data_IF_709087113140
#
_entry.id   IF_709087113140
#
_cell.length_a   1.000
_cell.length_b   1.000
_cell.length_c   1.000
_cell.angle_alpha   90.00
_cell.angle_beta   90.00
_cell.angle_gamma   90.00
#
_symmetry.space_group_name_H-M   'P 1'
#
loop_
_entity.id
_entity.type
_entity.pdbx_description
1 polymer ?
#
# COMPACT_ATOMS: atom_id res chain seq x y z
N UNK A 1 -9.36 5.16 24.58
CA UNK A 1 -8.18 4.75 23.48
C UNK A 1 -7.87 3.64 22.80
N UNK A 2 -8.03 3.86 21.53
CA UNK A 2 -7.23 2.92 19.93
C UNK A 2 -6.32 2.45 20.09
N UNK A 3 -6.05 1.47 19.93
CA UNK A 3 -4.82 0.99 19.52
C UNK A 3 -5.00 0.41 18.11
N UNK A 4 -4.31 0.58 16.68
CA UNK A 4 -4.80 0.46 15.28
C UNK A 4 -3.25 0.12 14.66
N UNK A 5 -3.31 -1.23 14.88
CA UNK A 5 -2.15 -1.99 14.06
C UNK A 5 -2.35 -1.95 12.78
N UNK A 6 -1.47 -1.77 11.63
CA UNK A 6 -2.12 -1.29 10.09
C UNK A 6 -1.45 -3.04 9.80
N UNK A 7 -1.82 -3.64 8.38
CA UNK A 7 -0.97 -4.53 7.83
C UNK A 7 0.73 -4.36 7.68
N UNK A 8 1.43 -5.03 8.29
CA UNK A 8 2.61 -5.31 8.34
C UNK A 8 2.72 -6.01 7.41
N UNK A 9 4.77 -6.08 7.47
CA UNK A 9 5.39 -7.13 6.24
C UNK A 9 6.95 -7.81 6.99
N UNK A 10 7.16 -8.72 6.66
CA UNK A 10 8.60 -9.09 6.59
C UNK A 10 8.79 -10.07 6.01
N UNK A 11 10.12 -10.87 7.34
CA UNK A 11 10.73 -12.12 7.02
C UNK A 11 10.80 -12.92 8.03
N UNK A 12 11.08 -14.58 8.09
CA UNK A 12 11.16 -15.09 9.41
C UNK A 12 12.54 -14.64 10.44
N UNK A 13 13.06 -12.94 9.60
CA UNK A 13 14.81 -12.56 10.08
C UNK A 13 13.92 -11.09 10.30
N UNK A 14 13.32 -10.70 9.71
CA UNK A 14 13.00 -8.97 9.94
C UNK A 14 11.98 -8.79 9.71
N UNK A 15 10.80 -8.09 10.42
CA UNK A 15 9.98 -7.57 10.40
C UNK A 15 9.60 -6.00 10.52
N UNK A 16 8.44 -5.52 9.61
CA UNK A 16 8.58 -4.03 10.07
C UNK A 16 7.02 -3.98 10.29
N UNK A 17 6.55 -3.35 11.50
CA UNK A 17 5.63 -2.86 12.01
C UNK A 17 5.34 -1.54 11.95
N UNK A 18 3.67 -1.44 11.66
CA UNK A 18 3.31 0.38 11.60
C UNK A 18 1.43 0.10 11.90
N UNK A 19 1.81 1.53 13.30
CA UNK A 19 0.11 1.11 13.66
C UNK A 19 0.25 2.61 14.04
N UNK A 20 -1.31 2.92 15.14
CA UNK A 20 -1.33 4.01 15.20
C UNK A 20 -1.72 4.23 16.85
N UNK A 21 -1.92 5.00 17.57
CA UNK A 21 -2.28 5.27 19.09
C UNK A 21 -3.27 6.23 18.99
N UNK A 22 -4.69 5.80 19.34
CA UNK A 22 -5.69 7.47 19.25
C UNK A 22 -6.59 7.43 20.47
N UNK A 23 -7.07 8.77 21.26
CA UNK A 23 -7.66 8.76 22.19
C UNK A 23 -9.45 8.84 21.80
N UNK A 24 -10.17 8.38 20.53
CA UNK A 24 -10.88 8.49 19.97
C UNK A 24 -11.47 7.05 20.14
N UNK A 25 -12.89 7.03 20.49
CA UNK A 25 -13.62 5.72 20.13
C UNK A 25 -13.51 5.23 19.10
N UNK A 26 -13.81 3.71 18.67
CA UNK A 26 -13.44 3.18 17.52
C UNK A 26 -14.85 3.91 16.30
N UNK A 27 -14.83 4.31 15.28
CA UNK A 27 -15.75 5.20 14.47
C UNK A 27 -16.73 3.57 14.19
N UNK A 28 -17.89 3.57 13.76
CA UNK A 28 -18.87 2.52 13.36
C UNK A 28 -18.33 2.40 12.01
N UNK A 29 -17.90 0.67 11.46
CA UNK A 29 -17.57 0.08 10.40
C UNK A 29 -18.63 0.79 9.14
N UNK A 30 -18.27 0.23 7.85
CA UNK A 30 -18.61 1.13 6.95
C UNK A 30 -20.02 0.54 6.57
N UNK A 31 -20.33 -0.72 6.68
CA UNK A 31 -21.53 -1.60 6.84
C UNK A 31 -22.69 -1.26 8.32
N UNK A 32 -22.39 -0.63 8.93
CA UNK A 32 -23.42 0.22 9.76
C UNK A 32 -24.01 1.32 9.22
N UNK A 33 -23.82 2.13 8.38
CA UNK A 33 -23.86 3.20 8.15
C UNK A 33 -25.14 3.40 7.16
N UNK A 34 -26.21 3.78 7.66
CA UNK A 34 -27.15 3.66 6.69
C UNK A 34 -28.10 5.41 6.24
N UNK A 35 -27.33 6.22 6.14
CA UNK A 35 -27.20 7.43 5.32
C UNK A 35 -26.02 8.54 5.32
N UNK A 36 -26.19 9.24 4.22
CA UNK A 36 -25.06 10.10 3.44
C UNK A 36 -24.81 11.46 4.65
N UNK A 37 -25.71 11.36 5.03
CA UNK A 37 -24.95 13.08 6.29
C UNK A 37 -24.53 12.20 7.66
N UNK A 38 -24.56 10.74 7.82
CA UNK A 38 -23.71 10.43 9.10
C UNK A 38 -22.29 9.82 8.15
N UNK A 39 -22.28 9.42 7.30
CA UNK A 39 -20.92 9.37 6.51
C UNK A 39 -20.51 10.73 6.54
N UNK A 40 -20.46 11.65 6.42
CA UNK A 40 -19.86 12.99 6.34
C UNK A 40 -19.97 13.17 7.95
N UNK A 41 -20.57 12.99 8.41
CA UNK A 41 -20.11 13.35 10.03
C UNK A 41 -18.61 12.64 10.61
N UNK A 42 -18.84 11.39 10.16
CA UNK A 42 -18.05 10.48 10.57
C UNK A 42 -16.49 10.37 10.11
N UNK A 43 -16.89 10.64 8.64
CA UNK A 43 -15.40 11.24 7.91
C UNK A 43 -14.86 12.36 8.72
N UNK A 44 -15.35 13.98 9.29
CA UNK A 44 -14.86 14.52 9.67
C UNK A 44 -14.40 14.20 11.41
N UNK A 45 -14.88 13.05 12.12
CA UNK A 45 -14.63 12.82 12.85
C UNK A 45 -12.97 11.85 12.69
N UNK A 46 -12.53 11.54 11.55
CA UNK A 46 -11.60 10.75 11.31
C UNK A 46 -10.54 11.47 10.90
N UNK A 47 -10.71 13.14 10.51
CA UNK A 47 -10.20 13.85 10.21
C UNK A 47 -9.41 14.28 11.63
N UNK A 48 -10.31 14.39 12.97
CA UNK A 48 -10.00 15.39 14.01
C UNK A 48 -9.73 14.04 14.46
N UNK A 49 -8.46 13.01 14.73
CA UNK A 49 -8.09 12.20 15.74
C UNK A 49 -7.19 12.81 16.40
N UNK A 50 -7.88 12.50 17.78
CA UNK A 50 -6.96 12.90 19.09
C UNK A 50 -5.73 12.29 18.85
N UNK A 51 -4.70 12.37 18.28
CA UNK A 51 -3.18 11.57 18.40
C UNK A 51 -2.94 10.99 20.14
N UNK A 52 -2.35 10.31 20.27
CA UNK A 52 -1.63 9.93 21.61
C UNK A 52 -0.16 9.97 21.50
N UNK A 53 0.45 10.53 21.50
CA UNK A 53 2.24 10.67 21.61
C UNK A 53 2.65 10.26 22.53
N UNK A 54 3.87 9.68 22.77
CA UNK A 54 4.49 8.98 23.40
C UNK A 54 4.04 7.81 24.19
N UNK A 55 2.80 7.53 23.29
CA UNK A 55 2.47 6.06 24.32
C UNK A 55 3.52 4.58 23.78
N UNK A 56 3.58 3.38 24.82
CA UNK A 56 4.27 2.94 24.84
C UNK A 56 3.21 1.38 24.55
N UNK A 57 3.74 0.95 22.83
CA UNK A 57 2.85 -0.74 23.07
C UNK A 57 4.34 -1.59 22.93
N UNK A 58 3.66 -2.62 23.49
CA UNK A 58 4.13 -3.75 23.61
C UNK A 58 4.18 -4.50 22.35
N UNK A 59 4.73 -5.44 21.75
CA UNK A 59 4.32 -6.45 20.35
C UNK A 59 5.13 -7.44 20.88
N UNK A 60 4.38 -8.78 21.07
CA UNK A 60 4.86 -10.13 21.45
C UNK A 60 5.17 -11.02 20.25
N UNK A 61 6.19 -11.77 20.63
CA UNK A 61 6.87 -12.28 19.28
C UNK A 61 7.51 -13.36 20.23
N UNK A 62 6.88 -14.74 19.95
CA UNK A 62 7.36 -15.77 20.31
C UNK A 62 7.94 -16.03 21.97
N UNK A 63 7.83 -15.48 22.89
CA UNK A 63 8.67 -15.69 24.07
C UNK A 63 9.55 -14.05 24.42
N UNK A 64 9.36 -13.18 22.99
CA UNK A 64 10.32 -11.63 23.32
C UNK A 64 8.81 -11.00 23.15
N UNK A 65 9.30 -9.92 24.01
CA UNK A 65 8.33 -8.78 24.20
C UNK A 65 8.93 -7.45 23.98
N UNK A 66 8.66 -6.52 22.38
CA UNK A 66 9.83 -5.61 22.32
C UNK A 66 8.22 -4.43 22.46
N UNK A 67 9.33 -2.97 22.97
CA UNK A 67 8.57 -2.28 23.14
C UNK A 67 9.01 -0.95 22.41
N UNK A 68 7.64 -0.57 21.44
CA UNK A 68 8.03 0.84 20.86
C UNK A 68 7.42 2.20 21.65
N UNK A 69 7.82 3.11 20.91
CA UNK A 69 7.26 4.40 21.30
C UNK A 69 6.50 5.15 20.44
N UNK A 70 5.37 5.38 20.60
CA UNK A 70 4.40 6.78 19.08
C UNK A 70 4.92 8.03 19.28
N UNK A 71 5.41 8.35 18.43
CA UNK A 71 6.03 9.65 18.03
C UNK A 71 4.17 10.98 17.90
N UNK A 72 4.74 12.55 17.73
CA UNK A 72 4.04 13.42 18.35
C UNK A 72 2.74 13.23 17.54
N UNK A 73 2.45 12.16 16.09
CA UNK A 73 1.11 11.92 15.85
C UNK A 73 0.70 11.07 16.38
N UNK A 74 1.29 10.56 17.01
CA UNK A 74 0.67 8.97 17.82
C UNK A 74 0.92 7.46 16.67
N UNK A 75 1.85 7.60 15.90
CA UNK A 75 2.06 6.47 14.80
C UNK A 75 3.27 6.21 15.60
N UNK A 76 3.52 4.73 15.93
CA UNK A 76 4.25 3.96 15.86
C UNK A 76 5.07 3.32 14.78
N UNK A 77 6.59 2.88 14.50
CA UNK A 77 7.41 2.40 13.32
C UNK A 77 8.22 1.90 13.99
N UNK A 78 8.12 0.46 13.61
CA UNK A 78 9.47 -0.61 14.05
C UNK A 78 10.17 -1.33 13.03
N UNK A 79 11.32 -1.34 12.72
CA UNK A 79 12.39 -2.61 12.15
C UNK A 79 12.46 -3.69 13.14
N UNK A 80 12.01 -4.72 13.31
CA UNK A 80 12.37 -5.43 14.28
C UNK A 80 13.16 -6.65 13.49
N UNK A 81 14.15 -7.05 14.25
CA UNK A 81 14.66 -8.15 13.98
C UNK A 81 14.60 -9.26 14.93
N UNK A 82 14.00 -10.24 14.90
CA UNK A 82 14.42 -11.41 16.10
C UNK A 82 15.23 -11.94 16.41
N UNK A 83 15.49 -12.36 17.82
CA UNK A 83 17.02 -12.95 17.84
C UNK A 83 16.96 -14.26 17.47
N UNK A 84 15.95 -15.25 16.83
CA UNK A 84 15.87 -16.11 16.15
C UNK A 84 15.27 -15.67 14.82
N UNK A 85 15.26 -17.02 14.47
CA UNK A 85 14.23 -16.87 13.05
C UNK A 85 12.89 -17.38 13.22
N UNK A 86 11.89 -16.56 13.00
CA UNK A 86 10.73 -17.10 13.62
C UNK A 86 9.93 -18.30 12.70
N UNK A 87 9.37 -19.45 13.49
CA UNK A 87 8.67 -20.14 12.67
C UNK A 87 7.97 -19.95 11.55
N UNK A 88 7.92 -18.94 10.84
CA UNK A 88 6.32 -18.34 9.76
C UNK A 88 7.46 -18.65 8.73
N UNK A 89 6.63 -19.63 8.11
CA UNK A 89 6.74 -20.40 6.19
C UNK A 89 6.59 -19.13 5.38
N UNK A 90 4.73 -18.60 5.29
CA UNK A 90 4.64 -18.16 4.63
C UNK A 90 2.40 -17.24 5.06
N UNK A 91 2.29 -16.60 4.20
CA UNK A 91 1.25 -15.66 4.59
C UNK A 91 0.36 -15.07 5.28
N UNK A 92 -0.27 -14.62 6.06
CA UNK A 92 -0.79 -13.77 7.21
C UNK A 92 -0.44 -14.39 8.61
N UNK A 93 0.73 -13.61 9.47
CA UNK A 93 1.08 -13.68 11.05
C UNK A 93 0.19 -13.45 11.64
N UNK A 94 -0.34 -13.37 12.72
CA UNK A 94 -1.13 -12.88 13.62
C UNK A 94 -0.17 -12.42 15.17
N UNK A 95 -0.30 -11.08 15.12
CA UNK A 95 0.77 -10.35 16.17
C UNK A 95 0.44 -9.51 17.41
N UNK A 96 0.31 -10.10 18.88
CA UNK A 96 -0.35 -9.29 19.62
C UNK A 96 0.28 -8.39 19.98
N UNK A 97 -0.88 -7.69 20.18
CA UNK A 97 0.07 -5.78 20.61
C UNK A 97 -0.86 -5.44 22.08
N UNK A 98 0.01 -4.92 22.85
CA UNK A 98 -0.53 -4.16 24.05
C UNK A 98 0.07 -2.50 24.55
N UNK A 99 -1.61 -1.63 24.35
CA UNK A 99 -0.63 -0.68 24.44
C UNK A 99 -0.29 -0.50 26.34
N UNK A 100 0.68 -0.45 26.95
CA UNK A 100 0.97 -0.17 28.38
C UNK A 100 1.45 0.80 28.84
N UNK A 101 1.49 1.87 27.99
CA UNK A 101 1.99 3.49 28.78
C UNK A 101 1.27 4.16 27.77
N UNK A 102 1.00 5.27 28.94
CA UNK A 102 0.38 6.67 28.40
C UNK A 102 1.74 7.83 28.91
N UNK A 103 1.30 8.85 28.25
CA UNK A 103 2.39 9.89 27.89
C UNK A 103 2.28 10.25 29.78
N UNK A 104 3.20 11.40 30.19
CA UNK A 104 3.33 11.54 31.79
C UNK A 104 3.65 10.44 32.72
N UNK A 105 4.35 8.62 32.11
CA UNK A 105 4.60 7.70 32.50
C UNK A 105 3.42 7.32 33.48
N UNK A 106 2.38 7.35 33.01
CA UNK A 106 1.26 6.22 33.31
C UNK A 106 1.17 4.61 32.58
N UNK A 107 1.25 3.99 33.50
CA UNK A 107 1.46 2.38 32.99
C UNK A 107 -0.12 1.78 33.15
N UNK A 108 -0.69 1.25 32.28
CA UNK A 108 -1.58 0.40 31.46
C UNK A 108 -1.13 -0.87 32.34
N UNK A 109 -1.87 -1.56 33.29
CA UNK A 109 -1.26 -3.00 33.89
C UNK A 109 -2.75 -4.27 33.45
N UNK A 110 -2.36 -5.52 33.41
CA UNK A 110 -3.64 -6.19 33.92
C UNK A 110 -4.54 -5.78 32.80
N UNK A 111 -5.88 -5.61 33.08
CA UNK A 111 -7.22 -5.16 32.44
C UNK A 111 -7.61 -4.09 31.79
N UNK A 112 -6.66 -3.09 32.20
CA UNK A 112 -6.38 -1.66 31.75
C UNK A 112 -5.66 -1.92 30.54
N UNK A 113 -4.65 -2.66 30.11
CA UNK A 113 -3.87 -2.32 28.63
C UNK A 113 -4.81 -2.82 27.43
N UNK A 114 -4.84 -1.75 26.98
CA UNK A 114 -6.10 -2.14 25.37
C UNK A 114 -4.89 -2.85 24.47
N UNK A 115 -5.53 -4.59 23.83
CA UNK A 115 -5.39 -5.28 22.96
C UNK A 115 -5.36 -4.91 21.28
N UNK A 116 -4.78 -5.27 20.96
CA UNK A 116 -4.98 -5.75 19.52
C UNK A 116 -4.11 -6.65 18.71
N UNK A 117 -4.62 -7.00 17.84
CA UNK A 117 -3.67 -8.13 16.80
C UNK A 117 -3.21 -7.20 15.28
N UNK A 118 -1.59 -7.53 15.16
CA UNK A 118 -1.51 -6.84 14.04
C UNK A 118 -1.24 -8.29 13.36
N UNK A 119 -1.60 -7.97 11.47
CA UNK A 119 -1.14 -8.68 11.04
C UNK A 119 -0.06 -8.73 9.96
N UNK A 120 0.85 -9.86 9.79
CA UNK A 120 2.38 -9.21 8.81
C UNK A 120 2.34 -10.46 8.09
N UNK A 121 2.14 -9.89 6.65
CA UNK A 121 2.48 -10.85 5.06
C UNK A 121 4.00 -10.96 5.84
N UNK A 122 4.02 -12.28 5.88
CA UNK A 122 6.02 -12.78 4.92
C UNK A 122 5.21 -13.70 4.38
N UNK A 123 5.87 -13.21 2.50
CA UNK A 123 5.92 -14.32 1.62
C UNK A 123 6.71 -15.86 1.38
N UNK A 124 5.89 -16.91 1.10
CA UNK A 124 6.93 -17.67 1.26
C UNK A 124 8.38 -17.81 0.10
N UNK A 125 9.20 -18.49 0.29
CA UNK A 125 10.41 -18.71 -0.28
C UNK A 125 10.42 -18.65 -1.82
N UNK A 126 9.36 -19.32 -2.37
CA UNK A 126 8.84 -19.40 -3.67
C UNK A 126 8.25 -18.61 -4.81
N UNK A 127 7.86 -17.21 -3.70
CA UNK A 127 7.26 -16.34 -4.62
C UNK A 127 8.05 -15.96 -5.52
N UNK A 128 7.48 -15.91 -7.12
CA UNK A 128 8.33 -15.64 -8.08
C UNK A 128 8.57 -14.03 -8.13
N UNK A 129 7.88 -13.17 -7.57
CA UNK A 129 8.35 -12.10 -7.26
C UNK A 129 6.84 -10.87 -6.40
N UNK A 130 7.29 -10.44 -6.27
CA UNK A 130 6.50 -9.00 -5.33
C UNK A 130 6.14 -8.28 -6.09
N UNK A 131 4.81 -7.23 -6.10
CA UNK A 131 4.29 -6.28 -7.10
C UNK A 131 4.24 -4.69 -5.85
N UNK A 132 4.48 -4.26 -6.28
CA UNK A 132 4.42 -2.46 -5.65
C UNK A 132 3.66 -1.72 -6.47
N UNK A 133 1.79 -1.38 -6.10
CA UNK A 133 1.14 -0.48 -6.77
C UNK A 133 1.20 0.73 -6.23
N UNK A 134 1.07 1.77 -6.81
CA UNK A 134 -0.03 3.19 -6.53
C UNK A 134 -1.34 2.58 -6.31
N UNK A 135 -1.89 3.63 -5.46
CA UNK A 135 -3.32 3.23 -5.37
C UNK A 135 -4.28 4.55 -6.41
N UNK A 136 -3.63 5.45 -6.23
CA UNK A 136 -4.69 7.15 -6.91
C UNK A 136 -4.44 6.91 -8.83
N UNK A 137 -5.27 6.57 -9.28
CA UNK A 137 -5.22 6.79 -10.98
C UNK A 137 -4.66 5.28 -11.46
N UNK A 138 -4.15 4.70 -10.60
CA UNK A 138 -3.60 3.74 -11.08
C UNK A 138 -4.67 2.15 -10.58
N UNK A 139 -5.40 2.11 -9.42
CA UNK A 139 -6.32 1.29 -8.96
C UNK A 139 -7.56 1.83 -9.28
N UNK A 140 -7.73 2.83 -8.51
CA UNK A 140 -9.13 3.66 -8.37
C UNK A 140 -9.10 5.27 -9.66
N UNK A 141 -10.00 5.33 -10.51
CA UNK A 141 -9.98 6.45 -11.15
C UNK A 141 -10.35 7.82 -10.37
N UNK A 142 -9.43 8.46 -10.04
CA UNK A 142 -9.58 9.68 -8.93
C UNK A 142 -9.99 10.80 -10.30
N UNK A 143 -9.56 11.09 -10.88
CA UNK A 143 -9.30 12.28 -11.71
C UNK A 143 -8.01 13.28 -11.35
N UNK A 144 -7.23 12.99 -10.32
CA UNK A 144 -6.78 13.93 -9.47
C UNK A 144 -5.22 14.47 -9.56
N UNK A 145 -5.37 15.01 -11.16
CA UNK A 145 -4.30 15.49 -11.66
C UNK A 145 -4.16 17.02 -10.75
N UNK A 146 -4.66 17.17 -10.26
CA UNK A 146 -4.46 18.63 -8.88
C UNK A 146 -5.26 18.48 -7.85
N UNK A 147 -4.71 18.79 -6.92
CA UNK A 147 -4.97 19.00 -5.69
C UNK A 147 -5.27 18.05 -4.20
N UNK A 148 -4.39 17.89 -3.03
CA UNK A 148 -4.67 16.99 -2.20
C UNK A 148 -6.57 17.36 -1.32
N UNK A 149 -6.49 18.57 -1.51
CA UNK A 149 -8.15 19.34 -0.70
C UNK A 149 -9.29 18.66 -1.40
N UNK A 150 -9.23 18.74 -3.01
CA UNK A 150 -10.45 18.43 -3.74
C UNK A 150 -10.18 16.47 -3.94
N UNK A 151 -9.50 16.09 -3.95
CA UNK A 151 -9.12 14.49 -3.73
C UNK A 151 -9.91 14.26 -2.62
N UNK A 152 -9.76 14.67 -1.26
CA UNK A 152 -10.18 14.14 -0.21
C UNK A 152 -11.86 14.54 0.13
N UNK A 153 -12.50 15.41 -0.31
CA UNK A 153 -13.80 15.58 0.02
C UNK A 153 -14.47 14.71 -1.48
N UNK A 154 -14.11 14.44 -2.39
CA UNK A 154 -14.66 13.78 -3.75
C UNK A 154 -14.41 12.53 -3.29
N UNK A 155 -12.98 11.76 -3.32
CA UNK A 155 -12.70 10.40 -2.84
C UNK A 155 -14.11 9.94 -1.40
N UNK A 156 -13.60 10.71 -0.49
CA UNK A 156 -14.59 10.29 0.82
C UNK A 156 -16.43 10.39 0.50
N UNK A 157 -16.83 10.99 -0.72
CA UNK A 157 -18.20 11.24 -0.79
C UNK A 157 -18.93 9.65 -1.48
N UNK A 158 -18.06 9.35 -2.24
CA UNK A 158 -18.12 7.66 -3.31
C UNK A 158 -17.59 6.85 -3.50
N UNK A 159 -16.54 7.07 -2.48
CA UNK A 159 -15.85 5.74 -2.79
C UNK A 159 -16.31 4.61 -3.49
N UNK A 160 -17.34 4.11 -2.44
CA UNK A 160 -17.92 2.57 -3.04
C UNK A 160 -18.28 2.73 -4.44
N UNK A 161 -19.10 4.16 -5.06
CA UNK A 161 -19.51 4.09 -6.45
C UNK A 161 -18.83 3.82 -7.31
N UNK A 162 -17.26 4.15 -7.01
CA UNK A 162 -16.16 4.51 -7.70
C UNK A 162 -15.77 3.04 -8.34
N UNK A 163 -15.71 2.83 -9.85
CA UNK A 163 -15.22 1.56 -9.94
C UNK A 163 -13.73 1.35 -9.92
N UNK A 164 -13.14 0.31 -9.88
CA UNK A 164 -11.55 0.41 -9.84
C UNK A 164 -11.73 0.54 -11.82
N UNK A 165 -10.45 0.50 -12.31
CA UNK A 165 -10.47 0.22 -13.23
C UNK A 165 -10.34 -1.21 -14.26
N UNK A 166 -11.39 -0.91 -15.34
CA UNK A 166 -11.89 -2.38 -15.79
C UNK A 166 -10.67 -3.07 -16.14
N UNK A 167 -10.79 -4.52 -15.32
CA UNK A 167 -9.94 -5.69 -15.55
C UNK A 167 -8.75 -5.43 -14.43
N UNK A 168 -8.74 -4.27 -13.56
CA UNK A 168 -7.79 -4.74 -13.07
C UNK A 168 -7.22 -4.95 -11.62
N UNK A 169 -8.85 -5.56 -11.29
CA UNK A 169 -7.94 -6.46 -9.71
C UNK A 169 -8.40 -8.25 -10.16
N UNK A 170 -8.75 -8.40 -11.74
CA UNK A 170 -8.44 -9.48 -12.68
C UNK A 170 -6.77 -9.85 -12.75
N UNK A 171 -6.37 -8.66 -13.46
CA UNK A 171 -4.69 -8.62 -13.47
C UNK A 171 -4.03 -8.28 -12.41
N UNK A 172 -4.27 -8.00 -11.19
CA UNK A 172 -3.34 -8.29 -9.75
C UNK A 172 -3.54 -9.83 -9.17
N UNK A 173 -4.73 -10.11 -9.41
CA UNK A 173 -5.35 -11.63 -8.84
C UNK A 173 -4.52 -12.54 -9.77
N UNK A 174 -4.21 -12.31 -11.19
CA UNK A 174 -3.16 -12.74 -11.81
C UNK A 174 -2.01 -12.41 -12.20
N UNK A 175 -1.30 -11.50 -10.81
CA UNK A 175 -0.03 -11.41 -11.19
C UNK A 175 0.19 -12.27 -9.76
N UNK A 176 -0.25 -12.21 -8.75
CA UNK A 176 -0.22 -12.67 -7.61
C UNK A 176 -0.56 -14.69 -7.40
N UNK A 177 -0.96 -14.89 -8.37
CA UNK A 177 -1.05 -16.24 -9.16
C UNK A 177 0.41 -16.26 -9.73
N UNK A 178 0.61 -15.59 -10.32
CA UNK A 178 1.91 -15.79 -11.41
C UNK A 178 2.01 -16.87 -11.86
N UNK A 179 2.98 -17.43 -12.89
CA UNK A 179 3.06 -18.92 -13.24
C UNK A 179 2.98 -20.36 -12.26
N UNK A 180 3.48 -20.14 -11.60
CA UNK A 180 3.22 -21.21 -10.48
C UNK A 180 1.98 -21.54 -9.84
N UNK A 181 0.70 -20.72 -10.05
CA UNK A 181 -0.42 -20.84 -10.13
C UNK A 181 -1.09 -21.23 -7.70
N UNK A 182 0.52 -20.54 -7.57
CA UNK A 182 -0.05 -20.53 -6.14
C UNK A 182 -0.70 -19.38 -5.16
N UNK A 183 -0.44 -18.60 -5.76
CA UNK A 183 -1.04 -17.38 -5.60
C UNK A 183 -0.18 -16.38 -3.89
N UNK A 184 0.56 -16.89 -4.26
CA UNK A 184 1.48 -16.62 -3.17
C UNK A 184 2.80 -15.52 -3.79
N UNK A 185 2.42 -14.76 -4.69
CA UNK A 185 3.28 -13.72 -4.61
C UNK A 185 2.89 -12.36 -4.07
N UNK A 186 3.86 -11.38 -3.19
CA UNK A 186 2.96 -10.45 -2.57
C UNK A 186 2.77 -9.35 -3.16
N UNK A 187 1.78 -8.96 -2.52
CA UNK A 187 1.45 -7.73 -3.42
C UNK A 187 1.46 -6.17 -2.23
N UNK A 188 2.06 -4.87 -2.66
CA UNK A 188 2.39 -3.58 -2.02
C UNK A 188 1.70 -2.82 -2.24
N UNK A 189 1.15 -2.21 -1.84
CA UNK A 189 0.48 -0.90 -2.08
C UNK A 189 0.91 0.72 -1.50
N UNK A 190 1.39 1.70 -2.55
CA UNK A 190 2.15 2.53 -1.73
C UNK A 190 1.35 3.71 -2.47
N UNK A 191 1.02 4.62 -1.51
CA UNK A 191 0.03 5.93 -1.93
C UNK A 191 0.96 6.95 -1.46
N UNK A 192 0.37 8.21 -1.79
CA UNK A 192 0.29 9.79 -1.07
C UNK A 192 -0.43 10.02 -0.19
N UNK A 193 -1.86 9.16 -0.19
CA UNK A 193 -2.89 9.18 0.23
C UNK A 193 -2.92 9.24 2.15
N UNK A 194 -3.19 10.10 3.17
CA UNK A 194 -3.11 9.90 4.78
C UNK A 194 -3.21 8.75 4.81
N UNK A 195 -2.82 8.15 6.04
CA UNK A 195 -2.86 6.99 6.98
C UNK A 195 -4.56 6.86 7.83
N UNK A 196 -5.31 8.51 7.74
CA UNK A 196 -6.43 8.50 8.17
C UNK A 196 -7.33 8.37 6.90
N UNK A 197 -6.87 7.62 5.44
CA UNK A 197 -7.51 6.79 4.81
C UNK A 197 -7.85 5.40 4.81
N UNK A 198 -6.58 5.24 5.51
CA UNK A 198 -6.53 3.47 5.70
C UNK A 198 -7.90 2.62 5.19
N UNK A 199 -8.66 2.85 6.54
CA UNK A 199 -9.66 1.77 6.88
C UNK A 199 -10.55 2.23 5.43
N UNK A 200 -10.45 3.01 4.62
CA UNK A 200 -11.45 3.48 3.95
C UNK A 200 -10.90 2.53 2.09
N UNK A 201 -9.68 2.71 2.31
CA UNK A 201 -9.10 2.31 1.18
C UNK A 201 -8.80 0.35 1.34
N UNK A 202 -8.75 0.13 2.72
CA UNK A 202 -8.76 -0.90 2.82
C UNK A 202 -10.30 -2.15 2.71
N UNK A 203 -11.22 -1.13 2.93
CA UNK A 203 -12.64 -1.36 2.50
C UNK A 203 -13.13 -1.53 1.08
N UNK A 204 -11.89 -0.39 0.79
CA UNK A 204 -12.42 -0.53 -1.30
C UNK A 204 -11.74 -1.35 -1.86
N UNK A 205 -10.38 -1.99 -1.24
CA UNK A 205 -9.48 -3.02 -1.67
C UNK A 205 -10.05 -4.29 -1.46
N UNK A 206 -10.95 -4.57 -0.60
CA UNK A 206 -11.23 -6.12 0.09
C UNK A 206 -12.95 -5.72 -1.17
N UNK A 207 -13.97 -4.42 -1.07
CA UNK A 207 -15.03 -4.54 -2.06
C UNK A 207 -14.77 -4.89 -3.19
N UNK A 208 -13.74 -4.38 -3.80
CA UNK A 208 -13.88 -4.48 -5.07
C UNK A 208 -12.70 -5.81 -5.47
N UNK A 209 -12.21 -6.72 -4.83
CA UNK A 209 -11.76 -8.23 -4.97
C UNK A 209 -10.29 -8.24 -4.98
N UNK A 210 -9.84 -6.77 -4.72
CA UNK A 210 -8.24 -6.65 -5.38
C UNK A 210 -7.11 -7.13 -4.02
N UNK A 211 -6.40 -7.90 -4.25
CA UNK A 211 -5.57 -8.59 -3.20
C UNK A 211 -5.17 -8.16 -2.35
N UNK A 212 -5.04 -8.99 -1.29
CA UNK A 212 -4.83 -8.12 0.38
C UNK A 212 -3.19 -8.34 0.61
N UNK A 213 -3.01 -6.72 0.83
CA UNK A 213 -1.10 -5.68 0.86
C UNK A 213 -1.63 -5.22 1.92
N UNK A 214 -0.08 -4.71 2.23
CA UNK A 214 0.37 -3.61 2.99
C UNK A 214 -0.03 -2.18 1.96
N UNK A 215 -0.60 -1.29 3.30
CA UNK A 215 -0.99 -0.13 2.45
C UNK A 215 -0.04 0.73 3.32
N UNK A 216 0.71 1.28 2.52
CA UNK A 216 1.79 2.41 2.83
C UNK A 216 1.60 3.71 2.68
N UNK A 217 1.16 4.74 3.48
CA UNK A 217 -0.09 5.60 3.09
C UNK A 217 1.18 6.72 3.61
N UNK A 218 0.90 8.08 3.62
CA UNK A 218 1.43 9.00 3.42
C UNK A 218 1.52 10.07 5.00
N UNK A 219 2.14 10.48 5.85
CA UNK A 219 2.26 10.97 7.04
C UNK A 219 2.23 12.17 6.75
N UNK A 220 0.54 13.27 6.72
CA UNK A 220 0.70 14.35 6.74
C UNK A 220 0.62 15.49 7.71
N UNK A 221 1.41 15.03 8.49
CA UNK A 221 1.06 15.62 10.08
C UNK A 221 2.41 17.06 10.09
N UNK A 222 1.60 17.88 10.95
CA UNK A 222 1.69 19.43 10.91
C UNK A 222 3.50 20.01 11.17
N UNK A 223 4.13 18.49 10.88
CA UNK A 223 5.63 18.99 11.52
C UNK A 223 5.88 19.65 9.88
N UNK A 224 7.05 20.88 10.31
CA UNK A 224 7.71 21.76 9.00
C UNK A 224 8.26 21.14 8.45
N UNK A 225 9.21 19.57 9.03
CA UNK A 225 9.68 18.84 8.39
C UNK A 225 8.86 18.10 7.20
N UNK A 226 8.24 17.63 7.62
CA UNK A 226 7.11 17.03 6.85
C UNK A 226 6.52 17.40 5.29
N UNK A 227 6.27 18.70 5.54
CA UNK A 227 6.43 19.96 4.57
C UNK A 227 7.11 20.32 3.53
N UNK A 228 8.25 19.49 3.85
CA UNK A 228 9.71 19.64 3.06
C UNK A 228 9.95 18.44 2.68
N UNK A 229 9.17 17.22 3.07
CA UNK A 229 9.47 15.93 2.24
C UNK A 229 8.42 15.65 1.16
N UNK A 230 8.64 15.84 -0.24
CA UNK A 230 7.86 15.94 -1.39
C UNK A 230 7.42 14.33 -1.58
N UNK A 231 6.21 14.12 -2.47
CA UNK A 231 5.79 13.35 -2.91
C UNK A 231 6.55 12.35 -2.64
N UNK A 232 8.04 12.30 -3.37
CA UNK A 232 8.91 11.78 -4.19
C UNK A 232 9.77 10.84 -3.16
N UNK A 233 9.89 11.87 -2.28
CA UNK A 233 10.84 11.02 -1.14
C UNK A 233 10.15 10.02 -0.40
N UNK A 234 8.49 10.49 -0.07
CA UNK A 234 7.64 9.22 1.01
C UNK A 234 7.66 7.84 -0.03
N UNK A 235 7.15 7.55 -1.00
CA UNK A 235 6.88 6.53 -2.30
C UNK A 235 8.18 6.28 -2.25
N UNK A 236 9.40 6.39 -2.28
CA UNK A 236 10.77 6.38 -2.68
C UNK A 236 11.67 5.26 -1.26
N UNK A 237 11.14 6.28 -0.37
CA UNK A 237 10.94 5.52 0.71
C UNK A 237 10.72 4.34 1.09
N UNK A 238 9.11 4.28 1.17
CA UNK A 238 8.26 2.92 1.10
C UNK A 238 9.01 2.09 0.52
N UNK A 239 8.98 2.32 -0.83
CA UNK A 239 9.64 0.99 -2.03
C UNK A 239 10.54 0.96 -1.50
N UNK A 240 11.55 1.43 -0.78
CA UNK A 240 12.80 1.77 -0.47
C UNK A 240 12.99 0.56 0.43
N UNK A 241 11.98 0.78 1.48
CA UNK A 241 12.33 -0.67 2.69
C UNK A 241 11.62 -1.69 2.40
N UNK A 242 10.08 -1.37 1.42
CA UNK A 242 10.20 -3.06 0.65
C UNK A 242 11.43 -3.54 0.04
N UNK A 243 11.86 -2.98 -0.59
CA UNK A 243 12.89 -3.74 -1.52
C UNK A 243 14.23 -4.36 -0.50
N UNK A 244 14.58 -3.32 0.66
CA UNK A 244 15.51 -3.81 1.63
C UNK A 244 15.01 -5.01 2.32
N UNK A 245 13.76 -5.09 2.86
CA UNK A 245 13.16 -6.29 3.56
C UNK A 245 13.45 -7.48 3.07
N UNK A 246 13.07 -7.43 1.53
CA UNK A 246 13.18 -8.86 0.50
C UNK A 246 14.55 -8.56 -0.26
N UNK A 247 15.45 -8.86 -0.04
CA UNK A 247 17.07 -8.64 -0.68
C UNK A 247 16.89 -9.72 -1.97
N UNK A 248 16.13 -10.82 -1.98
CA UNK A 248 16.15 -11.53 -3.05
C UNK A 248 15.29 -11.42 -4.43
N UNK A 249 14.04 -11.02 -3.30
CA UNK A 249 12.83 -11.30 -4.70
C UNK A 249 12.66 -9.69 -5.61
N UNK A 250 12.32 -10.04 -6.54
CA UNK A 250 12.40 -9.17 -7.71
C UNK A 250 10.65 -8.80 -7.68
N UNK A 251 10.45 -7.10 -8.50
CA UNK A 251 9.48 -7.03 -8.45
C UNK A 251 8.85 -6.26 -9.68
N UNK A 252 7.71 -5.93 -9.82
CA UNK A 252 6.64 -5.41 -10.61
C UNK A 252 6.07 -4.29 -9.84
N UNK A 253 6.63 -3.05 -10.94
CA UNK A 253 5.82 -2.14 -10.73
C UNK A 253 4.52 -1.20 -11.14
N UNK A 254 3.90 -1.20 -10.78
CA UNK A 254 2.29 0.08 -11.17
C UNK A 254 2.01 1.23 -11.29
N UNK A 255 2.02 1.91 -11.41
CA UNK A 255 1.74 3.31 -11.79
C UNK A 255 0.83 3.96 -12.20
N UNK A 256 0.93 4.98 -12.31
CA UNK A 256 0.31 5.93 -13.25
C UNK A 256 1.11 7.74 -14.26
N UNK A 257 0.98 7.23 -15.71
CA UNK A 257 1.20 8.98 -15.97
C UNK A 257 0.86 9.92 -15.33
N UNK A 258 -0.35 10.45 -14.97
CA UNK A 258 -1.04 12.05 -14.11
C UNK A 258 0.23 12.09 -12.67
N UNK A 259 0.93 11.17 -11.97
CA UNK A 259 1.72 11.51 -11.10
C UNK A 259 3.63 11.16 -11.47
N UNK A 260 3.91 10.98 -10.14
CA UNK A 260 5.79 11.16 -10.24
C UNK A 260 5.92 9.91 -10.51
N UNK A 261 5.24 8.79 -10.64
CA UNK A 261 5.87 7.40 -10.50
C UNK A 261 6.36 6.51 -12.00
N UNK A 262 6.56 7.67 -12.81
CA UNK A 262 7.62 7.00 -13.73
C UNK A 262 9.61 7.17 -13.39
N UNK A 263 9.06 8.55 -12.53
CA UNK A 263 10.51 9.14 -11.96
C UNK A 263 10.94 8.62 -10.60
N UNK A 264 10.08 8.27 -10.06
CA UNK A 264 10.26 7.31 -8.69
C UNK A 264 11.12 5.46 -9.07
N UNK A 265 10.19 5.24 -10.17
CA UNK A 265 10.58 3.34 -10.53
C UNK A 265 11.91 3.66 -11.12
N UNK A 266 12.01 4.81 -11.85
CA UNK A 266 13.31 4.87 -12.59
C UNK A 266 14.17 5.53 -11.44
N UNK A 267 14.45 6.19 -10.45
CA UNK A 267 15.32 6.36 -9.33
C UNK A 267 15.24 4.47 -8.60
N UNK A 268 14.12 3.82 -8.52
CA UNK A 268 14.44 2.23 -8.15
C UNK A 268 15.07 1.82 -8.79
N UNK A 269 14.66 1.52 -10.01
CA UNK A 269 15.49 1.09 -10.77
C UNK A 269 17.18 1.00 -11.08
N UNK A 270 17.59 2.18 -10.79
CA UNK A 270 19.05 2.96 -10.68
C UNK A 270 19.39 2.03 -9.63
N UNK A 271 18.79 2.05 -7.94
CA UNK A 271 19.35 1.72 -6.47
C UNK A 271 18.96 0.61 -6.53
N UNK A 272 18.35 -0.32 -7.37
CA UNK A 272 18.12 -1.94 -7.38
C UNK A 272 18.65 -2.43 -8.58
N UNK A 273 19.79 -2.42 -9.07
CA UNK A 273 19.84 -3.17 -10.78
C UNK A 273 19.52 -4.75 -10.81
N UNK A 274 18.71 -5.02 -11.66
CA UNK A 274 18.16 -5.99 -11.41
C UNK A 274 17.35 -6.75 -10.95
N UNK A 275 16.66 -5.77 -9.88
CA UNK A 275 15.90 -6.36 -9.02
C UNK A 275 14.15 -5.84 -9.41
N UNK A 276 14.36 -5.09 -10.36
CA UNK A 276 12.49 -5.05 -10.97
C UNK A 276 12.37 -5.36 -12.42
N UNK A 277 11.34 -6.54 -12.62
CA UNK A 277 11.18 -7.28 -14.02
C UNK A 277 10.73 -6.42 -14.71
N UNK A 278 9.57 -5.05 -15.03
CA UNK A 278 8.24 -4.97 -15.46
C UNK A 278 8.04 -3.44 -14.85
N UNK A 279 7.52 -2.36 -15.32
CA UNK A 279 7.42 -1.38 -15.09
C UNK A 279 6.01 -1.29 -15.86
N UNK A 280 4.63 -1.28 -15.26
CA UNK A 280 3.64 -0.51 -15.80
C UNK A 280 2.95 0.70 -15.51
N UNK A 281 2.69 1.79 -16.29
CA UNK A 281 2.33 3.21 -16.37
C UNK A 281 0.80 2.93 -16.50
N UNK A 282 0.29 3.06 -15.99
CA UNK A 282 -1.22 3.54 -17.05
C UNK A 282 -1.15 5.09 -17.49
N UNK A 283 -1.63 5.22 -18.76
CA UNK A 283 -1.89 6.56 -19.16
C UNK A 283 -3.47 7.13 -18.85
N UNK A 284 -3.46 8.04 -18.05
CA UNK A 284 -4.66 8.45 -17.58
C UNK A 284 -5.18 9.67 -18.70
N UNK A 285 -4.43 10.42 -19.57
CA UNK A 285 -4.63 11.20 -21.13
C UNK A 285 -5.01 10.44 -22.19
N UNK A 286 -5.26 8.53 -22.05
CA UNK A 286 -5.12 7.79 -23.35
C UNK A 286 -6.54 8.79 -23.80
N UNK A 287 -6.49 8.58 -25.16
CA UNK A 287 -7.32 9.43 -26.21
C UNK A 287 -7.62 10.73 -26.49
N UNK A 288 -6.62 11.37 -25.86
CA UNK A 288 -6.72 12.65 -25.76
C UNK A 288 -4.65 12.93 -27.12
N UNK A 289 -4.44 14.09 -27.29
CA UNK A 289 -3.59 14.68 -28.16
C UNK A 289 -2.53 13.91 -27.12
N UNK A 290 -1.19 13.67 -27.77
CA UNK A 290 -0.04 13.58 -26.89
C UNK A 290 0.35 14.75 -26.08
N UNK A 291 0.57 14.05 -25.12
CA UNK A 291 0.91 15.18 -23.69
C UNK A 291 2.19 15.29 -23.43
N UNK A 292 2.63 16.78 -22.88
CA UNK A 292 4.34 16.90 -22.45
C UNK A 292 4.72 15.95 -21.47
N UNK A 293 3.30 14.95 -20.62
CA UNK A 293 3.66 13.65 -19.69
C UNK A 293 4.05 12.95 -20.33
N UNK A 294 3.31 11.79 -21.59
CA UNK A 294 3.76 10.82 -22.27
C UNK A 294 5.02 11.22 -23.22
N UNK A 295 5.12 12.53 -23.33
CA UNK A 295 6.81 12.47 -23.91
C UNK A 295 7.84 12.61 -22.90
N UNK A 296 7.69 12.94 -21.43
CA UNK A 296 8.59 12.38 -20.24
C UNK A 296 8.85 11.09 -20.17
N UNK A 297 7.20 10.28 -19.97
CA UNK A 297 7.51 8.68 -19.78
C UNK A 297 7.67 8.16 -20.93
N UNK A 298 7.84 8.23 -22.10
CA UNK A 298 8.39 8.04 -23.02
C UNK A 298 10.00 7.84 -23.23
N UNK A 299 10.28 9.01 -22.79
CA UNK A 299 11.95 9.31 -22.54
C UNK A 299 12.60 8.19 -21.37
N UNK A 300 11.50 8.40 -20.09
CA UNK A 300 12.10 7.77 -19.40
C UNK A 300 12.33 5.87 -19.23
N UNK A 301 10.97 5.56 -20.08
CA UNK A 301 10.70 4.44 -20.58
C UNK A 301 12.10 3.97 -21.42
N UNK A 302 12.53 4.62 -22.36
CA UNK A 302 13.73 4.69 -23.22
C UNK A 302 15.06 4.21 -22.53
N UNK A 303 14.77 5.47 -21.35
CA UNK A 303 16.34 5.19 -20.21
C UNK A 303 16.39 4.08 -19.62
N UNK A 304 15.36 3.99 -19.05
CA UNK A 304 14.91 2.44 -18.26
C UNK A 304 15.27 0.77 -19.15
N UNK A 305 14.64 0.95 -20.55
CA UNK A 305 15.15 0.19 -20.95
C UNK A 305 16.53 -0.27 -21.72
N UNK A 306 17.46 0.54 -21.28
CA UNK A 306 18.73 0.59 -21.59
C UNK A 306 19.47 -0.30 -20.67
N UNK A 307 19.23 -0.51 -19.40
CA UNK A 307 19.04 -1.14 -18.26
C UNK A 307 18.42 -2.55 -18.06
N UNK A 308 17.67 -2.62 -19.35
CA UNK A 308 17.50 -4.68 -19.54
C UNK A 308 15.86 -4.19 -18.91
N UNK A 309 15.59 -3.11 -18.68
CA UNK A 309 14.05 -3.29 -17.85
C UNK A 309 12.87 -3.08 -18.56
N UNK A 310 11.72 -3.63 -19.01
CA UNK A 310 11.22 -3.09 -19.69
C UNK A 310 9.66 -2.06 -19.17
N UNK A 311 9.62 -0.78 -19.23
CA UNK A 311 8.87 -0.16 -19.13
C UNK A 311 7.63 0.77 -20.35
N UNK A 312 6.54 0.03 -19.59
CA UNK A 312 5.11 0.51 -21.02
C UNK A 312 4.87 1.67 -20.59
N UNK A 313 3.66 2.39 -21.55
CA UNK A 313 2.70 3.26 -20.78
C UNK A 313 1.73 2.30 -21.44
N UNK A 314 0.83 1.85 -20.58
CA UNK A 314 -0.54 1.08 -21.27
C UNK A 314 -1.71 2.09 -21.07
N UNK A 315 -2.30 1.83 -21.80
CA UNK A 315 -3.65 2.44 -21.95
C UNK A 315 -5.09 1.89 -21.07
N UNK A 316 -4.74 0.92 -21.00
CA UNK A 316 -5.38 -0.05 -20.63
C UNK A 316 -5.24 -1.17 -20.01
N UNK A 317 -5.80 -2.34 -19.05
CA UNK A 317 -4.86 -3.43 -17.98
C UNK A 317 -4.62 -4.50 -18.94
N UNK A 318 -5.83 -4.58 -19.96
CA UNK A 318 -5.62 -5.58 -21.10
C UNK A 318 -4.18 -5.57 -21.77
N UNK A 319 -3.88 -4.40 -22.31
CA UNK A 319 -2.25 -4.47 -22.78
C UNK A 319 -1.36 -4.88 -21.55
N UNK A 320 -1.49 -4.26 -20.27
CA UNK A 320 -0.83 -4.89 -19.14
C UNK A 320 -0.59 -6.15 -19.07
N UNK A 321 -1.93 -6.66 -19.69
CA UNK A 321 -1.97 -8.13 -18.83
C UNK A 321 -1.16 -9.18 -20.21
N UNK A 322 -1.41 -8.42 -21.12
CA UNK A 322 -1.02 -9.00 -22.91
C UNK A 322 0.53 -9.19 -22.64
N UNK A 323 0.96 -7.92 -22.53
CA UNK A 323 2.57 -7.95 -22.06
C UNK A 323 3.04 -8.83 -20.94
N UNK A 324 2.46 -9.00 -19.61
CA UNK A 324 2.94 -9.60 -18.92
C UNK A 324 2.69 -11.36 -19.33
N UNK A 325 2.24 -11.40 -19.97
CA UNK A 325 1.90 -12.84 -20.60
C UNK A 325 3.65 -12.77 -21.54
N UNK A 326 3.78 -12.54 -21.99
CA UNK A 326 4.93 -12.41 -23.04
C UNK A 326 6.00 -12.02 -22.33
N UNK A 327 6.30 -11.73 -21.46
CA UNK A 327 7.39 -11.88 -20.71
C UNK A 327 7.36 -12.69 -19.16
N UNK A 328 6.31 -13.44 -19.43
CA UNK A 328 6.09 -14.70 -18.26
C UNK A 328 6.22 -14.47 -16.94
N UNK A 329 4.92 -13.18 -17.06
CA UNK A 329 4.82 -12.87 -15.06
C UNK A 329 3.16 -13.84 -15.19
N UNK A 330 2.04 -13.63 -15.76
CA UNK A 330 0.62 -14.57 -15.78
C UNK A 330 1.03 -15.55 -17.03
N UNK A 331 -0.07 -16.38 -16.92
CA UNK A 331 -0.20 -17.30 -17.94
C UNK A 331 -1.36 -16.91 -18.85
N UNK A 332 -1.53 -17.34 -19.82
CA UNK A 332 -1.99 -17.39 -20.99
C UNK A 332 -3.87 -16.93 -20.78
N UNK A 333 -4.39 -17.44 -20.63
CA UNK A 333 -6.10 -17.84 -19.93
C UNK A 333 -6.41 -16.00 -19.06
N UNK A 334 -5.20 -15.28 -18.18
CA UNK A 334 -5.11 -14.54 -17.38
C UNK A 334 -5.94 -13.29 -18.21
N UNK A 335 -5.09 -12.88 -19.84
CA UNK A 335 -5.95 -11.63 -20.67
C UNK A 335 -7.71 -11.93 -20.84
N UNK A 336 -7.76 -13.34 -20.87
CA UNK A 336 -9.28 -13.18 -20.87
C UNK A 336 -10.29 -13.30 -19.92
N UNK A 337 -9.43 -13.14 -18.91
CA UNK A 337 -9.99 -13.02 -17.70
C UNK A 337 -9.86 -12.23 -17.19
N UNK A 338 -9.12 -10.94 -17.37
CA UNK A 338 -8.92 -9.36 -17.61
C UNK A 338 -9.97 -9.11 -18.18
N UNK A 339 -9.90 -9.13 -19.66
CA UNK A 339 -10.71 -8.61 -20.62
C UNK A 339 -12.28 -8.88 -20.54
N UNK A 340 -12.69 -10.29 -19.60
CA UNK A 340 -14.33 -10.31 -19.19
C UNK A 340 -14.33 -9.30 -17.91
N UNK A 341 -13.54 -9.48 -17.55
CA UNK A 341 -13.31 -8.27 -16.01
C UNK A 341 -14.05 -6.97 -16.46
N UNK A 342 -13.46 -6.66 -17.59
CA UNK A 342 -13.19 -5.45 -18.32
C UNK A 342 -14.69 -4.68 -18.89
N UNK A 343 -15.04 -6.37 -19.07
CA UNK A 343 -16.49 -5.27 -20.13
C UNK A 343 -17.55 -5.72 -18.64
N UNK A 344 -17.37 -5.80 -17.86
CA UNK A 344 -18.15 -6.17 -16.63
C UNK A 344 -18.51 -4.35 -16.28
N UNK A 345 -17.72 -3.63 -16.03
CA UNK A 345 -17.23 -2.28 -15.48
C UNK A 345 -17.92 -1.38 -16.68
#
# INVERSE_FOLDING_TARGET
MLLLPYRSYGTANRLYFIGRVLDNAPLPSPAERGSTLRGLRTMWQRLETDEVPNATVEIGLEGHVTRVTTDAEGYFRINLTPSAPLPWNDGWHPVPLRLVGLPAGVELTGDDAIAATATVLVPPPDAEFGIISDIDDTVVETGATSLPRMFRNTFLREYRQRLPFAGVAEFYRALQVGLNGKRNNPVFYVSSSPWNLYDLLDDYMTHHGLPAGPLLLRDFGIRRANLREGHLDHKLREITQVFETYPTLTFVLIGDSGQRDPVIYREVVRRFPGRVRAIYIRDVEAGLAESKRDAIVTTLAAEIRAEGVPMLLVPDTAAAAAHAVIIGLVTPPAVAEVAIDAAKA
#
